data_IF_447308228004
#
_entry.id   IF_447308228004
#
_cell.length_a   1.000
_cell.length_b   1.000
_cell.length_c   1.000
_cell.angle_alpha   90.00
_cell.angle_beta   90.00
_cell.angle_gamma   90.00
#
_symmetry.space_group_name_H-M   'P 1'
#
loop_
_entity.id
_entity.type
_entity.pdbx_description
1 polymer ?
#
# COMPACT_ATOMS: atom_id res chain seq x y z
N UNK A 1 10.95 20.57 21.25
CA UNK A 1 11.42 19.13 20.57
C UNK A 1 11.32 18.10 21.60
N UNK A 2 11.79 18.45 22.91
CA UNK A 2 11.24 17.04 23.39
C UNK A 2 9.75 16.54 24.58
N UNK A 3 8.83 18.03 24.31
CA UNK A 3 7.72 17.59 24.72
C UNK A 3 6.45 17.24 23.57
N UNK A 4 6.83 16.74 22.03
CA UNK A 4 5.83 16.02 21.13
C UNK A 4 6.53 14.86 21.27
N UNK A 5 7.68 14.54 21.51
CA UNK A 5 7.74 13.29 21.99
C UNK A 5 7.59 12.45 22.92
N UNK A 6 7.02 12.78 24.04
CA UNK A 6 6.67 12.76 25.01
C UNK A 6 5.37 12.75 25.21
N UNK A 7 4.63 13.71 24.22
CA UNK A 7 3.01 13.35 24.30
C UNK A 7 2.54 12.27 23.17
N UNK A 8 2.99 12.21 21.88
CA UNK A 8 3.70 10.92 21.27
C UNK A 8 3.08 9.56 21.71
N UNK A 9 4.17 9.66 22.59
CA UNK A 9 4.28 8.51 23.74
C UNK A 9 3.58 7.88 24.71
N UNK A 10 2.47 8.93 25.06
CA UNK A 10 1.80 9.05 26.01
C UNK A 10 0.49 8.51 25.16
N UNK A 11 0.12 9.25 24.07
CA UNK A 11 -0.84 8.73 23.14
C UNK A 11 -0.45 7.47 22.61
N UNK A 12 0.34 6.73 22.13
CA UNK A 12 0.35 5.36 21.44
C UNK A 12 0.56 4.65 22.33
N UNK A 13 0.76 4.77 23.95
CA UNK A 13 0.99 3.88 25.09
C UNK A 13 -0.78 3.68 25.20
N UNK A 14 -1.55 4.98 25.54
CA UNK A 14 -3.24 4.86 25.99
C UNK A 14 -3.53 4.09 24.78
N UNK A 15 -3.38 4.18 23.34
CA UNK A 15 -4.19 3.21 22.68
C UNK A 15 -3.63 1.53 22.53
N UNK A 16 -2.04 1.60 23.09
CA UNK A 16 -1.65 0.26 23.30
C UNK A 16 -2.47 -0.49 24.37
N UNK A 17 -2.09 0.09 25.72
CA UNK A 17 -3.07 -0.25 27.11
C UNK A 17 -4.80 -0.50 26.45
N UNK A 18 -6.03 0.34 25.92
CA UNK A 18 -7.03 0.29 26.00
C UNK A 18 -7.19 -0.66 24.95
N UNK A 19 -6.87 -0.84 23.99
CA UNK A 19 -6.89 -1.96 22.63
C UNK A 19 -6.24 -2.84 22.72
N UNK A 20 -5.08 -3.45 23.46
CA UNK A 20 -4.39 -4.51 23.94
C UNK A 20 -4.26 -5.05 25.07
N UNK A 21 -4.41 -6.38 25.28
CA UNK A 21 -4.72 -7.48 26.55
C UNK A 21 -3.68 -7.49 27.27
N UNK A 22 -3.41 -8.14 28.36
CA UNK A 22 -1.89 -8.33 28.58
C UNK A 22 -0.95 -7.92 29.27
N UNK A 23 0.25 -7.94 29.38
CA UNK A 23 1.15 -6.90 29.43
C UNK A 23 0.91 -5.77 29.58
N UNK A 24 0.33 -5.37 28.18
CA UNK A 24 -0.03 -3.97 27.83
C UNK A 24 -0.91 -3.09 28.36
N UNK A 25 -1.73 -3.62 29.34
CA UNK A 25 -2.89 -3.00 30.56
C UNK A 25 -2.21 -2.97 31.97
N UNK A 26 -0.79 -3.32 31.95
CA UNK A 26 0.26 -3.07 33.05
C UNK A 26 1.34 -1.95 33.15
N UNK A 27 2.07 -2.52 31.59
CA UNK A 27 3.46 -1.70 31.47
C UNK A 27 3.21 0.20 31.61
N UNK A 28 4.28 0.40 32.10
CA UNK A 28 4.48 2.16 32.77
C UNK A 28 4.68 2.54 31.29
N UNK A 29 4.36 4.07 30.33
CA UNK A 29 4.60 4.83 29.41
C UNK A 29 5.82 4.99 29.39
N UNK A 30 6.59 5.45 29.93
CA UNK A 30 7.88 5.30 30.07
C UNK A 30 8.71 3.99 29.20
N UNK A 31 8.05 2.85 29.93
CA UNK A 31 8.76 1.48 29.30
C UNK A 31 8.74 0.82 28.45
N UNK A 32 7.70 1.31 27.85
CA UNK A 32 7.44 0.94 25.94
C UNK A 32 8.21 1.35 25.08
N UNK A 33 8.60 0.98 24.26
CA UNK A 33 9.42 1.09 23.13
C UNK A 33 8.76 1.61 21.78
N UNK A 34 9.21 3.05 21.78
CA UNK A 34 8.21 4.08 20.58
C UNK A 34 9.85 4.16 19.66
N UNK A 35 9.30 3.61 18.08
CA UNK A 35 9.92 4.08 17.07
C UNK A 35 8.90 4.68 16.39
N UNK A 36 9.43 5.80 15.28
CA UNK A 36 8.82 6.38 13.96
C UNK A 36 9.39 5.02 13.14
N UNK A 37 8.56 4.28 12.39
CA UNK A 37 8.81 3.82 11.26
C UNK A 37 8.45 5.25 9.90
N UNK A 38 9.82 5.05 9.18
CA UNK A 38 9.57 6.27 7.85
C UNK A 38 8.86 5.31 6.61
N UNK A 39 7.66 5.28 5.92
CA UNK A 39 6.90 4.76 4.85
C UNK A 39 5.74 5.57 4.77
N UNK A 40 6.00 6.32 3.58
CA UNK A 40 4.45 7.08 3.39
C UNK A 40 4.94 8.34 3.45
N UNK A 41 4.41 9.18 2.53
CA UNK A 41 3.73 10.67 2.85
C UNK A 41 2.64 11.26 3.38
N UNK A 42 1.86 9.93 3.84
CA UNK A 42 0.49 10.38 4.35
C UNK A 42 0.31 9.77 5.88
N UNK A 43 1.09 8.70 5.77
CA UNK A 43 0.59 7.95 7.19
C UNK A 43 1.66 8.12 8.54
N UNK A 44 0.91 8.65 9.61
CA UNK A 44 2.49 8.43 10.87
C UNK A 44 2.65 7.10 10.93
N UNK A 45 3.27 6.41 10.96
CA UNK A 45 3.95 4.88 11.57
C UNK A 45 4.89 4.94 12.76
N UNK A 46 4.23 4.27 13.54
CA UNK A 46 4.97 3.95 15.06
C UNK A 46 5.05 2.65 15.14
N UNK A 47 6.78 2.37 15.40
CA UNK A 47 6.42 0.52 16.32
C UNK A 47 6.34 0.69 17.59
N UNK A 48 4.98 0.21 18.21
CA UNK A 48 5.18 0.16 19.47
C UNK A 48 5.51 -0.91 20.45
N UNK A 49 6.44 -1.73 20.99
CA UNK A 49 6.89 -2.40 21.73
C UNK A 49 7.14 -2.85 23.30
N UNK A 50 7.03 -3.74 23.76
CA UNK A 50 6.54 -4.29 25.38
C UNK A 50 8.43 -4.44 25.25
N UNK A 51 8.72 -3.81 26.36
CA UNK A 51 10.28 -3.83 27.34
C UNK A 51 10.57 -5.23 27.17
N UNK A 52 11.97 -5.86 27.04
CA UNK A 52 12.48 -7.23 27.36
C UNK A 52 12.17 -7.43 28.80
N UNK A 53 11.67 -7.11 29.82
CA UNK A 53 11.88 -7.41 30.83
C UNK A 53 10.16 -7.51 31.36
N UNK A 54 9.14 -7.56 29.94
CA UNK A 54 7.75 -7.68 30.47
C UNK A 54 7.49 -8.19 28.92
N UNK A 55 7.96 -9.44 29.08
CA UNK A 55 7.26 -10.38 27.65
C UNK A 55 6.10 -10.48 27.56
N UNK A 56 5.57 -10.37 26.40
CA UNK A 56 4.08 -10.73 26.69
C UNK A 56 3.58 -12.19 27.01
N UNK A 57 2.47 -12.66 28.05
CA UNK A 57 2.63 -14.00 28.24
C UNK A 57 1.07 -14.62 27.64
N UNK A 58 -0.08 -14.15 27.18
CA UNK A 58 -1.51 -14.67 27.27
C UNK A 58 -1.80 -14.30 25.79
N UNK A 59 -0.53 -14.47 25.08
CA UNK A 59 -1.02 -14.12 23.28
C UNK A 59 -1.40 -13.13 22.79
N UNK A 60 -1.21 -11.97 23.31
CA UNK A 60 -0.80 -10.64 23.29
C UNK A 60 0.16 -10.18 22.54
N UNK A 61 0.30 -9.54 21.39
CA UNK A 61 1.59 -9.10 20.64
C UNK A 61 2.43 -8.80 21.82
N UNK A 62 4.05 -8.93 20.98
CA UNK A 62 4.68 -8.04 22.49
C UNK A 62 5.68 -7.18 21.55
N UNK A 63 4.77 -6.87 20.12
CA UNK A 63 5.10 -5.67 19.35
C UNK A 63 3.62 -5.50 18.45
N UNK A 64 3.54 -4.14 18.44
CA UNK A 64 2.41 -3.89 17.08
C UNK A 64 3.07 -2.94 16.50
N UNK A 65 2.14 -2.46 15.30
CA UNK A 65 2.63 -1.13 14.59
C UNK A 65 1.34 -0.45 15.01
N UNK A 66 1.25 1.35 14.99
CA UNK A 66 0.29 1.92 15.43
C UNK A 66 0.28 3.11 13.98
N UNK A 67 -0.63 3.21 13.17
CA UNK A 67 -0.46 3.90 12.11
C UNK A 67 -1.90 4.74 12.61
N UNK A 68 -1.14 6.36 12.10
CA UNK A 68 -2.15 7.26 12.25
C UNK A 68 -2.40 7.59 11.10
N UNK A 69 -4.36 8.17 10.63
CA UNK A 69 -4.48 8.53 9.39
C UNK A 69 -4.02 9.78 8.98
N UNK A 70 -4.02 10.32 7.92
CA UNK A 70 -3.82 11.84 7.68
C UNK A 70 -5.15 12.69 7.96
N UNK A 71 -4.64 13.95 7.57
CA UNK A 71 -6.01 14.98 7.82
C UNK A 71 -6.71 14.42 6.93
N UNK A 72 -8.28 14.07 7.51
CA UNK A 72 -9.41 13.59 6.83
C UNK A 72 -10.45 15.08 6.07
N UNK A 73 -10.10 15.67 5.22
CA UNK A 73 -11.07 16.99 4.86
C UNK A 73 -12.45 16.20 3.46
N UNK A 74 -13.29 16.48 3.81
CA UNK A 74 -14.53 16.39 3.07
C UNK A 74 -14.90 14.78 3.18
N UNK A 75 -16.21 14.73 2.71
CA UNK A 75 -16.95 13.28 3.04
C UNK A 75 -16.39 12.23 1.70
N UNK A 76 -15.73 12.42 0.63
CA UNK A 76 -15.00 11.27 -0.12
C UNK A 76 -13.58 10.99 0.93
N UNK A 77 -13.13 11.88 1.68
CA UNK A 77 -12.08 10.86 2.56
C UNK A 77 -12.89 9.85 3.71
N UNK A 78 -13.19 10.59 4.32
CA UNK A 78 -14.35 9.19 4.89
C UNK A 78 -14.79 8.06 4.30
N UNK A 79 -15.33 8.70 3.39
CA UNK A 79 -15.97 7.06 2.35
C UNK A 79 -14.30 6.44 2.33
N UNK A 80 -13.78 6.43 2.00
CA UNK A 80 -12.17 6.00 1.56
C UNK A 80 -11.94 5.11 3.04
N UNK A 81 -11.67 5.97 3.58
CA UNK A 81 -11.15 5.28 4.89
C UNK A 81 -12.31 4.52 5.61
N UNK A 82 -13.50 4.44 5.42
CA UNK A 82 -14.39 2.74 5.72
C UNK A 82 -14.42 2.11 4.68
N UNK A 83 -13.78 2.16 3.59
CA UNK A 83 -13.67 0.81 2.48
C UNK A 83 -12.37 0.43 3.12
N UNK A 84 -11.44 1.35 2.99
CA UNK A 84 -9.93 0.96 3.59
C UNK A 84 -10.27 0.05 4.61
N UNK A 85 -11.00 0.46 6.04
CA UNK A 85 -11.07 -0.23 7.06
C UNK A 85 -11.81 -1.91 6.89
N UNK A 86 -12.96 -1.75 6.15
CA UNK A 86 -13.66 -2.83 5.97
C UNK A 86 -12.49 -4.00 5.02
N UNK A 87 -11.61 -3.06 4.25
CA UNK A 87 -10.91 -3.95 3.25
C UNK A 87 -9.64 -4.56 4.37
N UNK A 88 -9.10 -3.88 4.94
CA UNK A 88 -8.43 -4.39 5.61
C UNK A 88 -8.22 -5.37 7.22
N UNK A 89 -9.50 -5.23 7.33
CA UNK A 89 -10.08 -6.18 8.62
C UNK A 89 -10.43 -7.47 7.72
N UNK A 90 -11.27 -7.32 7.06
CA UNK A 90 -11.15 -8.98 5.91
C UNK A 90 -9.81 -9.55 5.49
N UNK A 91 -8.76 -8.64 4.72
CA UNK A 91 -7.34 -8.78 4.43
C UNK A 91 -6.97 -10.02 5.93
N UNK A 92 -6.80 -9.57 7.09
CA UNK A 92 -6.20 -9.51 8.40
C UNK A 92 -7.15 -10.93 8.67
N UNK A 93 -8.52 -10.91 8.87
CA UNK A 93 -9.22 -12.20 8.95
C UNK A 93 -8.91 -13.52 7.82
N UNK A 94 -9.01 -13.19 6.66
CA UNK A 94 -8.10 -14.24 6.01
C UNK A 94 -6.30 -14.37 5.69
N UNK A 95 -5.86 -13.63 6.66
CA UNK A 95 -4.40 -14.14 6.94
C UNK A 95 -3.40 -13.68 5.73
N UNK A 96 -4.27 -12.60 4.77
CA UNK A 96 -3.57 -12.31 3.10
C UNK A 96 -3.39 -11.00 3.66
N UNK A 97 -3.11 -10.64 5.26
CA UNK A 97 -2.25 -9.03 5.45
C UNK A 97 -2.21 -9.01 6.42
N UNK A 98 -1.23 -8.36 7.14
CA UNK A 98 -0.66 -7.81 8.75
C UNK A 98 -2.35 -7.81 9.55
N UNK A 99 -2.47 -8.98 10.68
CA UNK A 99 -3.35 -8.78 11.59
C UNK A 99 -3.41 -7.58 12.21
N UNK A 100 -5.11 -7.30 11.97
CA UNK A 100 -5.91 -6.35 12.75
C UNK A 100 -5.96 -6.61 14.12
N UNK A 101 -4.97 -5.37 15.10
CA UNK A 101 -5.26 -5.76 16.58
C UNK A 101 -6.04 -4.90 17.36
N UNK A 102 -6.94 -3.74 16.80
CA UNK A 102 -7.75 -2.58 16.95
C UNK A 102 -7.92 -1.50 15.84
N UNK A 103 -9.12 -0.84 15.72
CA UNK A 103 -9.71 0.43 14.94
C UNK A 103 -10.41 1.13 16.37
N UNK A 104 -9.20 2.59 15.87
CA UNK A 104 -9.73 3.56 16.76
C UNK A 104 -10.18 5.07 15.82
N UNK A 105 -10.56 6.27 16.98
CA UNK A 105 -10.79 7.38 16.36
C UNK A 105 -9.12 8.04 15.30
N UNK A 106 -8.80 8.11 14.18
CA UNK A 106 -8.30 8.53 13.20
C UNK A 106 -7.03 7.73 13.12
N UNK A 107 -7.27 6.16 13.29
CA UNK A 107 -6.35 5.38 13.05
C UNK A 107 -6.31 3.69 13.15
N UNK A 108 -5.29 2.71 13.44
CA UNK A 108 -5.21 1.36 13.84
C UNK A 108 -4.17 0.91 14.66
N UNK A 109 -4.37 -0.35 15.13
CA UNK A 109 -3.37 -1.01 15.72
C UNK A 109 -3.02 -2.29 14.41
N UNK A 110 -2.25 -2.72 14.16
CA UNK A 110 -2.04 -3.87 12.92
C UNK A 110 -0.73 -4.58 13.40
N UNK A 111 -0.41 -5.40 13.11
CA UNK A 111 0.90 -6.38 13.24
C UNK A 111 1.95 -5.79 13.07
N UNK A 112 2.95 -5.63 13.37
CA UNK A 112 4.40 -5.69 13.04
C UNK A 112 4.98 -6.73 12.39
N UNK A 113 5.16 -6.94 11.19
CA UNK A 113 5.82 -7.69 10.63
C UNK A 113 7.13 -7.63 10.17
N UNK A 114 8.34 -8.42 10.98
CA UNK A 114 9.64 -8.39 11.30
C UNK A 114 10.54 -8.75 9.29
N UNK A 115 10.18 -7.83 8.46
CA UNK A 115 10.54 -8.27 7.13
C UNK A 115 11.02 -7.16 6.77
N UNK A 116 11.39 -7.55 5.04
CA UNK A 116 11.93 -6.25 4.75
C UNK A 116 11.36 -6.40 3.36
N UNK A 117 10.91 -5.49 3.03
CA UNK A 117 10.43 -5.27 1.79
C UNK A 117 11.36 -6.09 0.20
N UNK A 118 10.92 -6.50 -0.64
CA UNK A 118 11.27 -6.85 -1.72
C UNK A 118 12.51 -5.87 -2.92
N UNK A 119 13.16 -6.18 -3.01
CA UNK A 119 14.57 -5.24 -4.08
C UNK A 119 13.85 -5.77 -5.75
N UNK A 120 13.66 -4.74 -6.42
CA UNK A 120 13.04 -4.54 -7.62
C UNK A 120 13.80 -5.76 -8.47
N UNK A 121 15.20 -6.03 -8.11
CA UNK A 121 16.03 -7.37 -8.81
C UNK A 121 15.39 -8.78 -8.84
N UNK A 122 14.51 -8.66 -7.51
CA UNK A 122 13.55 -9.91 -6.90
C UNK A 122 12.57 -10.22 -7.32
N UNK A 123 11.76 -9.76 -8.11
CA UNK A 123 10.61 -9.74 -8.78
C UNK A 123 11.13 -10.86 -9.56
N UNK A 124 11.82 -10.52 -10.51
CA UNK A 124 12.26 -11.74 -11.42
C UNK A 124 12.60 -12.92 -10.92
N UNK A 125 12.96 -13.33 -9.80
CA UNK A 125 13.26 -14.60 -9.16
C UNK A 125 11.92 -15.34 -9.23
N UNK A 126 12.03 -16.73 -10.07
CA UNK A 126 11.30 -17.35 -10.57
C UNK A 126 10.07 -18.06 -9.23
N UNK A 127 10.83 -18.45 -8.48
CA UNK A 127 10.23 -18.90 -6.98
C UNK A 127 9.65 -17.59 -5.89
N UNK A 128 9.80 -16.49 -6.15
CA UNK A 128 9.24 -15.59 -5.92
C UNK A 128 8.51 -14.87 -6.90
N UNK A 129 8.72 -15.03 -7.38
CA UNK A 129 7.02 -14.97 -8.54
C UNK A 129 6.33 -15.57 -8.63
N UNK A 130 6.31 -16.76 -8.14
CA UNK A 130 5.31 -17.97 -8.23
C UNK A 130 4.62 -17.47 -6.91
N UNK A 131 5.60 -17.59 -6.00
CA UNK A 131 4.44 -17.31 -4.82
C UNK A 131 4.06 -15.38 -4.41
N UNK A 132 4.65 -14.37 -5.54
CA UNK A 132 3.41 -13.11 -5.68
C UNK A 132 2.11 -13.96 -6.40
N UNK A 133 2.68 -14.56 -7.61
CA UNK A 133 1.38 -15.27 -8.66
C UNK A 133 0.08 -15.48 -7.50
N UNK A 134 0.88 -16.52 -6.56
CA UNK A 134 -0.30 -16.84 -5.63
C UNK A 134 -0.97 -16.12 -4.74
N UNK A 135 -0.27 -15.30 -4.20
CA UNK A 135 -0.79 -14.01 -3.14
C UNK A 135 -1.93 -13.35 -4.26
N UNK A 136 -1.60 -12.82 -5.35
CA UNK A 136 -2.37 -11.99 -6.10
C UNK A 136 -3.82 -13.24 -6.63
N UNK A 137 -3.35 -14.58 -7.06
CA UNK A 137 -4.91 -15.37 -6.98
C UNK A 137 -5.78 -15.20 -5.77
N UNK A 138 -5.08 -15.56 -4.79
CA UNK A 138 -5.71 -15.19 -3.47
C UNK A 138 -6.69 -13.72 -3.22
N UNK A 139 -5.98 -12.77 -3.56
CA UNK A 139 -6.13 -11.43 -3.30
C UNK A 139 -7.84 -11.23 -4.63
N UNK A 140 -7.30 -11.66 -5.81
CA UNK A 140 -8.87 -11.97 -6.53
C UNK A 140 -9.22 -12.93 -6.44
N UNK A 141 -9.55 -13.72 -5.52
CA UNK A 141 -10.21 -14.38 -5.19
C UNK A 141 -11.30 -14.59 -4.22
N UNK A 142 -11.05 -12.84 -3.77
CA UNK A 142 -11.78 -12.59 -2.46
C UNK A 142 -13.09 -12.20 -3.28
N UNK A 143 -13.83 -12.19 -2.14
CA UNK A 143 -15.47 -11.63 -2.31
C UNK A 143 -15.21 -11.00 -0.84
N UNK A 144 -14.84 -9.43 -1.36
CA UNK A 144 -15.19 -8.10 -0.26
C UNK A 144 -15.97 -7.37 -0.66
N UNK A 145 -17.10 -7.04 0.14
CA UNK A 145 -18.39 -6.19 0.71
C UNK A 145 -18.35 -4.65 0.07
N UNK A 146 -17.36 -4.55 -0.98
CA UNK A 146 -17.45 -3.16 -1.76
C UNK A 146 -18.17 -3.20 -2.92
N UNK A 147 -17.94 -1.89 -3.65
CA UNK A 147 -18.15 -1.94 -5.13
C UNK A 147 -17.66 -3.10 -5.95
N UNK A 148 -18.60 -3.71 -6.94
CA UNK A 148 -18.31 -4.36 -8.04
C UNK A 148 -18.13 -4.46 -8.98
N UNK A 149 -18.13 -3.14 -8.95
CA UNK A 149 -18.25 -2.12 -10.62
C UNK A 149 -16.82 -1.60 -10.45
N UNK A 150 -16.12 -1.74 -11.86
CA UNK A 150 -14.51 -1.38 -11.90
C UNK A 150 -14.40 0.42 -12.33
N UNK A 151 -14.89 0.68 -11.14
CA UNK A 151 -14.66 2.72 -11.56
C UNK A 151 -13.86 2.96 -11.04
N UNK A 152 -13.12 1.68 -10.06
CA UNK A 152 -11.71 2.97 -9.36
C UNK A 152 -10.61 3.24 -10.69
N UNK A 153 -10.58 2.69 -11.02
CA UNK A 153 -9.58 3.17 -12.40
C UNK A 153 -9.84 4.24 -13.39
N UNK A 154 -11.06 4.60 -13.65
CA UNK A 154 -11.37 5.50 -14.44
C UNK A 154 -11.85 6.65 -13.49
N UNK A 155 -12.52 6.83 -12.68
CA UNK A 155 -12.81 7.26 -11.17
C UNK A 155 -11.71 8.11 -10.97
N UNK A 156 -10.71 7.23 -10.51
CA UNK A 156 -9.25 7.74 -10.25
C UNK A 156 -8.82 8.87 -11.27
N UNK A 157 -8.57 7.89 -12.50
CA UNK A 157 -7.71 8.88 -13.69
C UNK A 157 -8.85 10.46 -13.96
N UNK A 158 -9.80 9.94 -13.52
CA UNK A 158 -10.73 11.27 -13.64
C UNK A 158 -10.64 12.14 -12.92
N UNK A 159 -10.32 11.80 -11.46
CA UNK A 159 -10.07 12.90 -10.09
C UNK A 159 -8.65 13.55 -10.29
N UNK A 160 -7.71 12.65 -10.99
CA UNK A 160 -6.44 13.28 -11.05
C UNK A 160 -6.79 13.80 -12.60
N UNK A 161 -6.87 13.83 -13.20
CA UNK A 161 -7.25 14.93 -14.72
C UNK A 161 -7.56 16.27 -14.19
N UNK A 162 -8.64 15.81 -13.26
CA UNK A 162 -9.41 17.40 -12.96
C UNK A 162 -8.45 18.14 -11.92
N UNK A 163 -7.30 17.31 -10.99
CA UNK A 163 -6.70 18.07 -10.49
C UNK A 163 -5.60 18.75 -11.16
N UNK A 164 -5.09 18.00 -12.21
CA UNK A 164 -4.18 18.50 -12.59
C UNK A 164 -4.61 19.86 -13.80
N UNK A 165 -6.11 19.84 -14.42
CA UNK A 165 -6.48 21.13 -14.86
C UNK A 165 -6.94 21.94 -14.13
N UNK A 166 -6.83 22.03 -12.60
CA UNK A 166 -6.78 22.74 -11.85
C UNK A 166 -5.43 23.66 -11.32
N UNK A 167 -4.65 23.17 -11.18
CA UNK A 167 -3.55 22.89 -10.67
C UNK A 167 -3.11 24.33 -12.08
N UNK A 168 -2.75 23.55 -13.50
CA UNK A 168 -2.31 24.32 -14.40
C UNK A 168 -3.38 25.72 -14.41
N UNK A 169 -4.22 25.93 -14.14
CA UNK A 169 -4.83 27.32 -13.96
C UNK A 169 -4.70 28.14 -13.01
N UNK A 170 -4.18 27.51 -12.19
CA UNK A 170 -2.94 28.12 -10.66
C UNK A 170 -1.76 28.84 -11.07
N UNK A 171 -0.89 27.97 -11.82
CA UNK A 171 0.54 28.00 -12.28
C UNK A 171 0.62 29.64 -13.02
N UNK A 172 0.51 30.84 -12.84
CA UNK A 172 0.81 31.46 -13.40
C UNK A 172 2.75 32.35 -13.01
N UNK A 173 3.22 31.08 -12.30
CA UNK A 173 4.54 31.61 -11.57
C UNK A 173 5.41 30.52 -11.27
N UNK A 174 5.84 30.17 -12.11
CA UNK A 174 6.45 28.64 -12.57
C UNK A 174 7.85 28.70 -12.83
N UNK A 175 9.16 28.20 -12.39
CA UNK A 175 10.27 28.10 -12.97
C UNK A 175 10.51 27.76 -14.47
N UNK A 176 11.06 28.36 -15.18
CA UNK A 176 11.89 28.45 -16.45
C UNK A 176 11.69 26.79 -17.06
N UNK A 177 12.44 26.09 -16.25
CA UNK A 177 12.52 24.98 -16.91
C UNK A 177 11.40 23.84 -16.55
N UNK A 178 10.58 24.01 -15.91
CA UNK A 178 9.29 23.57 -15.35
C UNK A 178 8.88 23.54 -16.26
N UNK A 179 8.74 24.75 -16.72
CA UNK A 179 7.79 25.36 -18.09
C UNK A 179 7.87 24.36 -19.38
N UNK A 180 8.74 24.08 -19.61
CA UNK A 180 9.31 23.56 -20.66
C UNK A 180 8.23 21.75 -20.88
N UNK A 181 8.89 21.19 -19.73
CA UNK A 181 8.16 20.06 -19.88
C UNK A 181 6.80 20.03 -19.43
N UNK A 182 6.19 20.82 -18.52
CA UNK A 182 4.73 21.37 -18.14
C UNK A 182 4.06 20.92 -19.81
N UNK A 183 5.05 22.45 -20.69
CA UNK A 183 4.22 22.47 -22.18
C UNK A 183 4.39 21.50 -23.33
N UNK A 184 5.13 20.71 -22.79
CA UNK A 184 5.62 19.60 -23.76
C UNK A 184 4.10 18.50 -23.55
N UNK A 185 3.98 18.01 -21.85
CA UNK A 185 2.90 17.10 -21.29
C UNK A 185 1.54 17.79 -22.10
N UNK A 186 1.73 19.27 -21.97
CA UNK A 186 0.54 19.83 -22.36
C UNK A 186 0.30 20.07 -23.58
N UNK A 187 1.04 19.83 -24.78
CA UNK A 187 1.07 19.62 -26.12
C UNK A 187 0.37 18.46 -26.72
N UNK A 188 0.26 17.46 -25.36
CA UNK A 188 -0.79 16.36 -26.00
C UNK A 188 -2.17 16.48 -25.65
N UNK A 189 -3.64 16.11 -25.89
CA UNK A 189 -4.94 16.15 -25.49
C UNK A 189 -4.98 14.85 -24.41
N UNK A 190 -4.40 15.13 -23.32
CA UNK A 190 -4.64 14.00 -22.54
C UNK A 190 -6.25 13.20 -22.17
N UNK A 191 -6.87 14.61 -22.53
CA UNK A 191 -8.57 14.16 -22.24
C UNK A 191 -8.63 13.34 -23.44
N UNK A 192 -8.79 13.63 -24.87
CA UNK A 192 -8.84 12.71 -25.53
C UNK A 192 -8.27 11.78 -25.56
N UNK A 193 -6.66 11.50 -25.45
CA UNK A 193 -6.19 10.17 -24.95
C UNK A 193 -6.93 9.24 -24.19
N UNK A 194 -7.27 9.56 -22.71
CA UNK A 194 -7.83 9.13 -21.45
C UNK A 194 -9.24 8.40 -22.82
N UNK A 195 -10.27 9.63 -23.07
CA UNK A 195 -11.36 8.73 -23.78
C UNK A 195 -11.11 7.50 -24.58
N UNK A 196 -9.97 7.72 -25.59
CA UNK A 196 -9.33 6.87 -26.67
C UNK A 196 -9.32 5.46 -25.85
N UNK A 197 -8.19 5.48 -24.40
CA UNK A 197 -7.68 4.27 -23.94
C UNK A 197 -9.23 3.76 -23.51
N UNK A 198 -10.01 4.30 -22.42
CA UNK A 198 -10.95 3.56 -22.09
C UNK A 198 -12.12 2.94 -23.32
N UNK A 199 -12.07 3.43 -24.45
CA UNK A 199 -12.88 2.69 -25.42
C UNK A 199 -12.18 1.87 -26.16
N UNK A 200 -10.75 1.46 -25.54
CA UNK A 200 -10.29 0.81 -26.56
C UNK A 200 -10.11 -0.60 -25.22
N UNK A 201 -9.71 -0.37 -23.85
CA UNK A 201 -9.69 -1.10 -23.26
C UNK A 201 -11.08 -1.65 -22.35
N UNK A 202 -11.95 -1.12 -22.60
CA UNK A 202 -13.60 -2.10 -22.17
C UNK A 202 -13.44 -2.91 -23.31
N UNK A 203 -12.97 -3.05 -24.44
CA UNK A 203 -13.05 -4.34 -25.29
C UNK A 203 -12.62 -5.59 -25.37
N UNK A 204 -11.29 -5.41 -24.48
CA UNK A 204 -10.63 -6.35 -23.95
C UNK A 204 -11.49 -7.90 -22.73
N UNK A 205 -12.41 -6.96 -22.47
CA UNK A 205 -13.04 -8.03 -21.88
C UNK A 205 -12.83 -8.65 -20.33
N UNK A 206 -11.60 -7.98 -20.28
CA UNK A 206 -10.69 -8.56 -18.59
C UNK A 206 -11.54 -8.63 -17.70
N UNK A 207 -11.85 -10.15 -16.83
CA UNK A 207 -12.16 -10.32 -15.92
C UNK A 207 -12.38 -9.29 -14.84
N UNK A 208 -13.56 -8.70 -14.02
CA UNK A 208 -13.23 -7.79 -12.72
C UNK A 208 -13.39 -8.62 -11.67
N UNK A 209 -12.20 -8.63 -10.75
CA UNK A 209 -12.00 -8.87 -9.51
C UNK A 209 -11.58 -7.76 -8.75
N UNK A 210 -11.62 -8.74 -7.31
CA UNK A 210 -10.66 -7.96 -6.43
C UNK A 210 -9.20 -7.77 -6.39
N UNK A 211 -8.81 -6.75 -6.75
CA UNK A 211 -7.59 -6.72 -7.09
C UNK A 211 -6.53 -5.54 -6.05
N UNK A 212 -5.33 -5.77 -5.98
CA UNK A 212 -4.66 -4.93 -4.49
C UNK A 212 -4.41 -3.18 -5.86
N UNK A 213 -4.26 -3.25 -6.94
CA UNK A 213 -3.53 -1.96 -8.01
C UNK A 213 -2.38 -1.34 -7.46
N UNK A 214 -1.64 -2.07 -6.73
CA UNK A 214 -0.27 -1.02 -6.38
C UNK A 214 1.02 -2.33 -5.70
N UNK A 215 0.87 -3.17 -6.23
CA UNK A 215 1.39 -4.79 -5.89
C UNK A 215 3.05 -4.41 -6.39
N UNK A 216 3.37 -2.88 -6.53
CA UNK A 216 5.16 -3.21 -6.29
C UNK A 216 5.96 -3.78 -5.38
N UNK A 217 7.35 -4.30 -5.26
CA UNK A 217 8.01 -4.65 -4.75
C UNK A 217 8.46 -3.87 -2.95
N UNK A 218 7.88 -2.37 -2.65
CA UNK A 218 7.92 -2.19 -1.46
C UNK A 218 6.52 -2.48 -0.98
N UNK A 219 5.39 -3.15 -1.27
CA UNK A 219 4.27 -3.61 -0.85
C UNK A 219 4.18 -4.80 -0.89
N UNK A 220 5.54 -5.57 -0.67
CA UNK A 220 5.66 -7.06 -0.89
C UNK A 220 6.52 -6.91 0.47
N UNK A 221 6.33 -7.61 1.35
CA UNK A 221 7.19 -7.87 2.85
C UNK A 221 7.50 -9.55 2.60
N UNK A 222 9.30 -9.75 2.63
CA UNK A 222 9.93 -11.02 2.59
C UNK A 222 10.13 -10.80 3.94
N UNK A 223 9.72 -12.38 4.59
CA UNK A 223 9.54 -13.04 6.42
C UNK A 223 10.89 -13.33 6.15
N UNK A 224 11.78 -13.42 7.02
CA UNK A 224 13.00 -14.20 7.56
C UNK A 224 12.67 -15.49 8.18
N UNK A 225 11.08 -15.22 8.65
CA UNK A 225 10.79 -16.23 9.87
C UNK A 225 9.44 -17.29 9.34
N UNK A 226 9.22 -17.55 7.96
CA UNK A 226 8.60 -18.10 7.16
C UNK A 226 8.90 -19.82 7.54
N UNK A 227 7.61 -20.51 7.97
CA UNK A 227 7.41 -21.57 8.20
C UNK A 227 7.30 -22.05 6.58
N UNK A 228 6.83 -22.22 5.97
CA UNK A 228 6.84 -22.14 4.56
C UNK A 228 6.73 -21.33 3.39
N UNK A 229 7.40 -21.66 1.81
CA UNK A 229 7.66 -20.54 0.85
C UNK A 229 6.32 -19.65 0.57
N UNK A 230 5.16 -20.40 1.12
CA UNK A 230 3.73 -19.53 0.89
C UNK A 230 3.70 -18.71 1.48
N UNK A 231 4.15 -18.55 3.07
CA UNK A 231 3.99 -18.05 4.37
C UNK A 231 5.11 -16.74 3.95
N UNK A 232 6.47 -16.62 2.94
CA UNK A 232 7.33 -15.91 2.87
C UNK A 232 6.80 -14.31 2.64
N UNK A 233 6.36 -14.42 1.51
CA UNK A 233 5.87 -13.27 1.52
C UNK A 233 4.12 -12.30 1.78
N UNK A 234 4.34 -11.43 2.22
CA UNK A 234 3.37 -10.82 2.54
C UNK A 234 3.28 -9.29 1.73
N UNK A 235 1.92 -9.40 1.30
CA UNK A 235 1.43 -8.24 0.83
C UNK A 235 0.66 -7.34 1.25
N UNK A 236 1.32 -6.02 1.41
CA UNK A 236 0.81 -4.77 2.41
C UNK A 236 0.59 -3.86 1.60
N UNK A 237 0.08 -2.98 2.28
CA UNK A 237 -0.19 -1.18 1.51
C UNK A 237 -1.62 -1.91 0.57
N UNK A 238 -3.00 -1.65 1.49
CA UNK A 238 -4.24 -2.01 0.38
C UNK A 238 -4.91 -0.66 0.32
N UNK A 239 -4.10 0.39 0.49
CA UNK A 239 -5.04 1.79 0.16
C UNK A 239 -5.58 1.73 -1.40
N UNK A 240 -5.31 1.40 -2.03
CA UNK A 240 -5.55 1.27 -3.45
C UNK A 240 -6.83 0.18 -4.05
N UNK A 241 -7.35 -1.19 -2.98
CA UNK A 241 -7.62 -2.10 -3.38
C UNK A 241 -9.22 -1.29 -3.69
N UNK A 242 -9.48 -1.98 -4.68
CA UNK A 242 -10.85 -2.02 -5.47
C UNK A 242 -11.38 -3.34 -6.44
N UNK A 243 -12.64 -3.31 -6.56
CA UNK A 243 -12.81 -4.47 -7.88
C UNK A 243 -12.64 -3.74 -8.81
N UNK A 244 -11.79 -4.71 -9.61
CA UNK A 244 -11.16 -4.00 -11.03
C UNK A 244 -10.65 -4.52 -11.84
N UNK A 245 -10.19 -4.79 -13.44
CA UNK A 245 -9.56 -5.60 -14.31
C UNK A 245 -8.60 -6.51 -13.82
N UNK A 246 -8.64 -7.26 -13.95
CA UNK A 246 -7.93 -8.43 -13.56
C UNK A 246 -5.99 -8.22 -14.35
N UNK A 247 -6.75 -8.01 -15.62
CA UNK A 247 -5.32 -7.89 -16.21
C UNK A 247 -4.78 -6.32 -15.94
N UNK A 248 -5.30 -5.54 -15.02
CA UNK A 248 -4.86 -4.21 -14.55
C UNK A 248 -3.70 -4.85 -13.95
N UNK A 249 -4.07 -4.74 -12.60
CA UNK A 249 -3.17 -5.34 -11.61
C UNK A 249 -2.22 -6.38 -12.08
N UNK A 250 -2.54 -7.65 -13.07
CA UNK A 250 -0.96 -7.95 -13.24
C UNK A 250 0.03 -7.19 -14.42
N UNK A 251 -0.62 -6.03 -14.97
CA UNK A 251 -0.04 -5.45 -16.01
C UNK A 251 0.86 -4.14 -15.34
N UNK A 252 -0.05 -3.96 -14.03
CA UNK A 252 0.47 -3.21 -13.59
C UNK A 252 2.03 -3.66 -12.27
N UNK A 253 1.91 -5.09 -11.82
CA UNK A 253 3.30 -5.74 -11.59
C UNK A 253 4.29 -6.03 -12.11
N UNK A 254 3.86 -6.43 -13.68
CA UNK A 254 4.54 -6.23 -14.96
C UNK A 254 5.85 -4.89 -14.57
N UNK A 255 4.97 -4.00 -14.85
CA UNK A 255 5.99 -2.73 -15.25
C UNK A 255 6.59 -2.43 -13.65
N UNK A 256 6.31 -2.79 -12.68
CA UNK A 256 7.47 -2.19 -11.25
C UNK A 256 8.28 -3.46 -11.82
N UNK A 257 8.62 -4.17 -12.67
CA UNK A 257 9.68 -4.63 -12.45
C UNK A 257 10.72 -3.97 -13.56
N UNK A 258 10.18 -3.06 -14.24
CA UNK A 258 10.99 -1.73 -14.80
C UNK A 258 11.80 -0.76 -13.84
N UNK A 259 11.37 -0.40 -12.86
CA UNK A 259 11.23 0.64 -11.92
C UNK A 259 11.98 0.42 -10.69
N UNK A 260 13.25 1.03 -10.40
CA UNK A 260 13.54 0.45 -9.48
C UNK A 260 13.69 1.63 -8.00
N UNK A 261 13.40 1.90 -7.16
CA UNK A 261 13.40 2.98 -6.90
C UNK A 261 13.94 3.64 -5.18
N UNK A 262 15.02 2.53 -5.36
CA UNK A 262 16.29 2.98 -4.68
C UNK A 262 17.32 4.04 -4.84
N UNK A 263 17.22 4.81 -5.65
CA UNK A 263 17.80 6.00 -6.31
C UNK A 263 17.68 6.98 -5.49
N UNK A 264 18.58 7.61 -4.56
CA UNK A 264 18.61 8.50 -3.74
C UNK A 264 18.62 9.91 -4.37
N UNK A 265 19.08 9.94 -5.62
CA UNK A 265 19.20 11.32 -6.63
C UNK A 265 18.18 11.37 -7.39
N UNK A 266 17.72 12.48 -7.74
CA UNK A 266 16.72 12.95 -8.57
C UNK A 266 16.58 12.42 -9.99
N UNK A 267 15.80 11.56 -10.57
CA UNK A 267 14.26 11.53 -10.20
C UNK A 267 13.60 10.87 -8.99
N UNK A 268 14.99 10.36 -8.42
CA UNK A 268 14.26 9.28 -7.57
C UNK A 268 14.26 8.07 -7.52
N UNK A 269 14.32 7.53 -9.21
CA UNK A 269 14.22 5.88 -9.58
C UNK A 269 15.32 5.79 -10.70
N UNK A 270 15.43 4.67 -10.76
CA UNK A 270 15.78 3.98 -12.09
C UNK A 270 14.87 3.27 -12.91
N UNK A 271 15.38 3.84 -13.98
CA UNK A 271 14.55 2.78 -15.64
C UNK A 271 14.73 1.77 -16.32
N UNK A 272 14.66 0.26 -16.31
CA UNK A 272 15.56 -0.47 -16.87
C UNK A 272 14.50 -1.21 -17.70
N UNK A 273 14.20 -0.47 -18.92
CA UNK A 273 13.25 -1.15 -19.81
C UNK A 273 13.13 -2.50 -20.68
N UNK A 274 14.60 -3.08 -20.49
CA UNK A 274 15.41 -4.52 -20.67
C UNK A 274 14.59 -5.37 -19.12
N UNK A 275 14.35 -5.15 -18.56
CA UNK A 275 13.80 -5.81 -17.03
C UNK A 275 12.08 -5.81 -16.92
N UNK A 276 11.37 -5.72 -18.47
CA UNK A 276 9.81 -6.03 -18.25
C UNK A 276 9.84 -7.46 -19.05
N UNK A 277 8.78 -7.95 -18.04
CA UNK A 277 8.91 -9.76 -18.12
C UNK A 277 8.67 -10.22 -19.72
N UNK A 278 9.64 -11.16 -19.69
CA UNK A 278 9.03 -12.17 -21.12
C UNK A 278 7.96 -12.73 -21.20
N UNK A 279 7.40 -12.91 -22.03
CA UNK A 279 6.48 -13.80 -22.29
C UNK A 279 5.88 -14.83 -21.69
N UNK A 280 7.58 -15.70 -21.23
CA UNK A 280 7.31 -17.24 -20.62
C UNK A 280 7.12 -16.64 -19.02
N UNK A 281 8.07 -15.56 -18.51
CA UNK A 281 8.01 -14.99 -17.10
C UNK A 281 6.47 -14.27 -16.62
N UNK A 282 5.59 -14.12 -17.76
CA UNK A 282 4.46 -13.65 -18.00
C UNK A 282 3.50 -14.35 -17.41
N UNK A 283 3.63 -15.71 -17.96
CA UNK A 283 2.88 -17.09 -18.50
C UNK A 283 3.14 -17.45 -16.36
N UNK A 284 4.29 -17.16 -15.72
CA UNK A 284 4.06 -18.13 -14.82
C UNK A 284 3.25 -17.30 -13.56
N UNK A 285 3.06 -15.61 -13.94
CA UNK A 285 2.26 -15.08 -12.99
C UNK A 285 0.44 -15.15 -13.78
N UNK A 286 -0.14 -15.62 -14.67
CA UNK A 286 -1.13 -15.70 -15.59
C UNK A 286 -1.48 -17.02 -15.02
N UNK A 287 -1.14 -18.26 -15.15
CA UNK A 287 -1.61 -19.46 -15.30
C UNK A 287 -2.11 -19.99 -13.39
N UNK A 288 -1.48 -19.23 -12.21
CA UNK A 288 -1.75 -19.60 -11.27
C UNK A 288 -3.82 -18.76 -11.03
#
# INVERSE_FOLDING_TARGET
>A
MSSESGEMRERAFRLCRDYLHGAWKVVAPHEIVLKRISGGLSNWLYLCKLPSNRPARNGEPSQVLLRFYGQIHGEKALEGLITESVIFTLLSERRLGPKLHGVFPGGRLEEFIPARPLHTEELKDPKISVIVAEKMAQIHSMNVPVSKEPRWLWDTMNRWMQSIQDEIKDEQNTDPHSSQLLRNILAHNLVAELKWLRKFLLKVGSPVVFCHNDLQEGNILLRDDASSPSDSLVPIDFEYCAYNYRAFDLANHFCEWVYDYSNKQSPNFFETRTNYPSTEQQSLLIVV
#
